data_IF_443265528314
#
_entry.id   IF_443265528314
#
_cell.length_a   1.000
_cell.length_b   1.000
_cell.length_c   1.000
_cell.angle_alpha   90.00
_cell.angle_beta   90.00
_cell.angle_gamma   90.00
#
_symmetry.space_group_name_H-M   'P 1'
#
loop_
_entity.id
_entity.type
_entity.pdbx_description
1 polymer ?
#
# COMPACT_ATOMS: atom_id res chain seq x y z
N UNK A 1 19.98 -20.62 20.46
CA UNK A 1 19.56 -20.30 19.20
C UNK A 1 19.72 -18.64 19.26
N UNK A 2 20.29 -18.04 18.72
CA UNK A 2 20.64 -16.57 18.71
C UNK A 2 19.24 -15.93 18.36
N UNK A 3 18.62 -15.29 19.25
CA UNK A 3 17.52 -13.91 18.32
C UNK A 3 18.23 -13.51 17.75
N UNK A 4 18.08 -13.39 16.23
CA UNK A 4 18.05 -12.24 15.39
C UNK A 4 18.58 -10.93 15.95
N UNK A 5 18.94 -9.75 16.11
CA UNK A 5 18.77 -8.51 16.40
C UNK A 5 18.55 -7.81 15.51
N UNK A 6 17.13 -7.13 15.85
CA UNK A 6 16.64 -5.92 14.78
C UNK A 6 17.57 -5.08 14.28
N UNK A 7 18.45 -4.55 13.06
CA UNK A 7 19.03 -3.88 12.59
C UNK A 7 18.40 -2.92 11.36
N UNK A 8 18.37 -1.52 11.91
CA UNK A 8 17.63 -0.35 10.74
C UNK A 8 18.88 0.38 10.30
N UNK A 9 18.90 0.15 8.98
CA UNK A 9 19.66 0.67 8.06
C UNK A 9 18.74 1.71 7.16
N UNK A 10 19.34 3.37 7.02
CA UNK A 10 18.77 3.73 5.85
C UNK A 10 19.95 3.61 4.63
N UNK A 11 19.48 2.77 3.96
CA UNK A 11 19.85 1.72 2.69
C UNK A 11 19.91 3.22 1.17
N UNK A 12 18.86 4.05 1.33
CA UNK A 12 19.16 4.83 0.45
C UNK A 12 18.55 6.42 0.71
N UNK A 13 19.56 7.54 1.04
CA UNK A 13 18.75 8.78 1.47
C UNK A 13 18.09 9.17 0.65
N UNK A 14 17.51 9.35 -0.38
CA UNK A 14 17.03 9.61 -1.36
C UNK A 14 16.04 11.08 -0.74
N UNK A 15 15.35 11.03 0.38
CA UNK A 15 15.16 12.89 0.99
C UNK A 15 13.86 12.92 0.15
N UNK A 16 12.90 11.88 0.18
CA UNK A 16 11.08 11.75 -0.76
C UNK A 16 10.51 12.95 -0.28
N UNK A 17 9.73 13.43 -0.52
CA UNK A 17 8.56 14.52 0.10
C UNK A 17 8.19 13.32 1.00
N UNK A 18 7.51 12.52 -0.06
CA UNK A 18 6.17 11.76 0.72
C UNK A 18 6.58 10.36 -0.29
N UNK A 19 7.75 9.68 0.37
CA UNK A 19 7.89 8.12 -0.06
C UNK A 19 6.98 7.13 0.25
N UNK A 20 6.50 6.38 -0.85
CA UNK A 20 5.56 5.64 -0.88
C UNK A 20 5.24 4.02 -1.61
N UNK A 21 4.48 3.32 -1.77
CA UNK A 21 4.09 2.33 -1.97
C UNK A 21 5.41 1.13 -2.52
N UNK A 22 6.10 0.60 -1.66
CA UNK A 22 7.29 -0.47 -1.57
C UNK A 22 6.77 -0.96 -2.20
N UNK A 23 7.51 -1.79 -3.29
CA UNK A 23 7.13 -2.65 -4.38
C UNK A 23 8.87 -3.69 -4.52
N UNK A 24 8.56 -4.68 -4.01
CA UNK A 24 10.22 -5.60 -4.14
C UNK A 24 10.14 -6.94 -5.76
N UNK A 25 11.06 -5.77 -6.94
CA UNK A 25 11.01 -6.84 -7.70
C UNK A 25 12.25 -7.78 -7.85
N UNK A 26 11.71 -8.47 -7.26
CA UNK A 26 12.59 -10.27 -7.31
C UNK A 26 13.51 -10.30 -8.59
N UNK A 27 13.20 -9.93 -9.76
CA UNK A 27 13.78 -10.42 -10.98
C UNK A 27 15.00 -9.25 -11.29
N UNK A 28 15.05 -8.65 -10.51
CA UNK A 28 16.36 -7.65 -10.78
C UNK A 28 16.97 -7.17 -9.30
N UNK A 29 16.27 -7.81 -8.04
CA UNK A 29 16.83 -7.04 -6.83
C UNK A 29 16.59 -5.73 -6.55
N UNK A 30 15.30 -5.19 -7.42
CA UNK A 30 15.11 -4.18 -7.18
C UNK A 30 13.90 -3.67 -6.10
N UNK A 31 13.98 -2.44 -5.76
CA UNK A 31 13.24 -2.30 -4.62
C UNK A 31 12.26 -0.80 -6.23
N UNK A 32 11.58 -0.93 -6.17
CA UNK A 32 10.55 -0.03 -6.59
C UNK A 32 9.40 1.14 -5.60
N UNK A 33 9.44 1.74 -5.89
CA UNK A 33 8.50 3.30 -4.96
C UNK A 33 8.27 4.63 -5.59
N UNK A 34 6.98 5.43 -4.89
CA UNK A 34 6.93 6.49 -5.46
C UNK A 34 7.82 7.63 -4.29
N UNK A 35 7.70 8.91 -5.21
CA UNK A 35 7.61 10.30 -4.14
C UNK A 35 6.08 10.78 -4.72
N UNK A 36 5.38 10.57 -3.84
CA UNK A 36 3.79 10.94 -4.25
C UNK A 36 3.75 12.95 -4.57
N UNK A 37 4.00 13.52 -4.46
CA UNK A 37 4.20 14.95 -4.73
C UNK A 37 5.44 15.18 -5.32
N UNK A 38 6.19 14.52 -5.58
CA UNK A 38 7.20 14.78 -6.68
C UNK A 38 6.90 14.24 -8.06
N UNK A 39 5.70 13.47 -8.02
CA UNK A 39 5.55 12.80 -9.61
C UNK A 39 6.64 12.00 -9.79
N UNK A 40 7.03 11.43 -8.91
CA UNK A 40 8.43 10.27 -9.59
C UNK A 40 7.63 8.48 -9.14
N UNK A 41 7.87 7.86 -10.22
CA UNK A 41 8.04 6.50 -9.76
C UNK A 41 9.44 6.46 -9.71
N UNK A 42 10.64 5.50 -8.72
CA UNK A 42 11.71 5.58 -8.31
C UNK A 42 11.57 3.64 -8.37
N UNK A 43 12.89 3.10 -9.18
CA UNK A 43 13.63 2.22 -8.97
C UNK A 43 15.21 2.40 -8.47
N UNK A 44 14.76 1.77 -7.15
CA UNK A 44 16.51 1.43 -6.68
C UNK A 44 17.13 -0.31 -7.06
N UNK A 45 18.42 -0.22 -7.33
CA UNK A 45 18.74 -1.81 -7.91
C UNK A 45 19.53 -1.53 -6.52
N UNK A 46 19.30 -2.95 -5.45
CA UNK A 46 19.79 -2.94 -4.46
C UNK A 46 21.27 -3.66 -4.16
N UNK A 47 21.78 -3.83 -5.34
CA UNK A 47 23.15 -4.45 -5.95
C UNK A 47 24.37 -3.07 -6.37
N UNK A 48 23.57 -2.80 -7.22
CA UNK A 48 24.45 -1.24 -7.36
C UNK A 48 24.29 -0.38 -7.00
N UNK A 49 23.32 -0.09 -6.02
CA UNK A 49 22.57 0.70 -5.21
C UNK A 49 22.04 2.09 -6.22
N UNK A 50 22.23 1.98 -7.31
CA UNK A 50 21.24 3.11 -8.24
C UNK A 50 20.28 3.64 -8.05
N UNK A 51 19.76 4.70 -8.11
CA UNK A 51 17.95 4.76 -8.28
C UNK A 51 18.08 5.60 -9.67
N UNK A 52 17.17 4.68 -10.50
CA UNK A 52 16.39 5.11 -11.68
C UNK A 52 15.09 5.89 -11.47
N UNK A 53 14.59 7.08 -12.57
CA UNK A 53 13.39 7.82 -11.40
C UNK A 53 12.79 8.07 -12.98
N UNK A 54 10.89 7.60 -13.35
CA UNK A 54 10.55 8.37 -14.69
C UNK A 54 9.53 9.85 -13.28
N UNK A 55 9.49 10.35 -14.19
CA UNK A 55 8.96 11.32 -13.91
C UNK A 55 7.63 11.15 -14.27
N UNK A 56 6.69 11.74 -13.69
CA UNK A 56 4.52 11.86 -14.54
C UNK A 56 3.91 13.24 -14.46
N UNK A 57 3.20 12.90 -14.88
CA UNK A 57 1.91 14.81 -15.05
C UNK A 57 1.35 15.29 -13.64
N UNK A 58 1.13 13.74 -13.14
CA UNK A 58 0.62 14.35 -11.99
C UNK A 58 1.08 13.42 -10.74
N UNK A 59 0.57 13.43 -9.58
CA UNK A 59 0.77 13.36 -8.36
C UNK A 59 0.59 11.49 -8.49
N UNK A 60 1.51 10.74 -8.46
CA UNK A 60 1.82 9.13 -8.52
C UNK A 60 2.21 8.47 -7.61
N UNK A 61 0.82 7.77 -7.01
CA UNK A 61 0.59 7.19 -5.18
C UNK A 61 0.91 5.80 -5.06
N UNK A 62 0.92 4.70 -6.16
CA UNK A 62 1.30 3.58 -6.25
C UNK A 62 1.69 3.15 -7.52
N UNK A 63 2.51 1.71 -7.24
CA UNK A 63 3.25 1.39 -8.21
C UNK A 63 2.98 -0.35 -8.43
N UNK A 64 3.06 -1.15 -9.61
CA UNK A 64 2.44 -2.55 -9.01
C UNK A 64 3.17 -2.74 -10.58
N UNK A 65 4.12 -3.84 -10.26
CA UNK A 65 4.65 -5.46 -11.45
C UNK A 65 3.37 -5.62 -12.39
N UNK A 66 3.95 -5.65 -14.05
CA UNK A 66 2.67 -5.63 -14.75
C UNK A 66 3.15 -6.94 -15.53
N UNK A 67 2.66 -8.11 -15.37
CA UNK A 67 3.66 -9.47 -15.78
C UNK A 67 3.62 -9.26 -17.42
N UNK A 68 2.75 -9.40 -18.01
CA UNK A 68 3.40 -8.61 -19.63
C UNK A 68 4.48 -7.61 -20.05
N UNK A 69 4.94 -7.09 -18.99
CA UNK A 69 6.42 -6.14 -18.81
C UNK A 69 5.77 -4.65 -18.65
N UNK A 70 7.03 -4.29 -17.67
CA UNK A 70 6.81 -2.74 -16.98
C UNK A 70 6.23 -2.80 -15.95
N UNK A 71 5.10 -1.58 -15.73
CA UNK A 71 4.53 -1.37 -14.71
C UNK A 71 3.27 -1.01 -14.49
N UNK A 72 2.48 -0.81 -13.70
CA UNK A 72 1.09 -0.33 -13.83
C UNK A 72 1.17 0.65 -12.32
N UNK A 73 0.69 1.84 -12.78
CA UNK A 73 0.61 3.07 -11.08
C UNK A 73 -0.78 3.61 -11.29
N UNK A 74 -0.90 4.26 -10.33
CA UNK A 74 -2.13 4.90 -10.21
C UNK A 74 -1.72 6.80 -10.45
N UNK A 75 -2.07 7.71 -11.09
CA UNK A 75 -1.62 9.07 -11.42
C UNK A 75 -2.83 9.69 -11.20
N UNK A 76 -2.93 10.37 -10.56
CA UNK A 76 -4.15 11.52 -10.35
C UNK A 76 -5.01 10.44 -9.88
N UNK A 77 -6.16 10.86 -10.17
CA UNK A 77 -7.06 9.41 -10.44
C UNK A 77 -7.36 8.39 -11.77
N UNK A 78 -6.28 8.23 -12.56
CA UNK A 78 -6.31 7.33 -13.46
C UNK A 78 -5.40 5.75 -13.03
N UNK A 79 -5.66 4.97 -13.61
CA UNK A 79 -4.82 3.63 -13.67
C UNK A 79 -4.13 3.78 -14.76
N UNK A 80 -2.72 3.35 -14.82
CA UNK A 80 -1.95 3.60 -15.70
C UNK A 80 -1.01 2.26 -16.07
N UNK A 81 -0.61 2.20 -17.03
CA UNK A 81 0.80 1.40 -17.74
C UNK A 81 2.06 2.03 -17.66
N UNK A 82 3.18 1.74 -17.53
CA UNK A 82 4.41 2.10 -17.66
C UNK A 82 5.14 1.61 -17.93
N UNK A 83 5.80 2.10 -19.56
CA UNK A 83 6.75 1.33 -20.18
C UNK A 83 7.91 2.21 -19.89
N UNK A 84 8.62 1.48 -19.05
CA UNK A 84 10.18 2.28 -18.25
C UNK A 84 11.32 2.00 -19.17
N UNK A 85 11.23 1.62 -20.71
CA UNK A 85 12.05 1.72 -21.29
C UNK A 85 12.24 3.50 -22.02
N UNK A 86 11.08 3.23 -22.72
CA UNK A 86 10.78 4.83 -23.29
C UNK A 86 10.12 5.96 -22.70
N UNK A 87 9.98 5.62 -21.31
CA UNK A 87 8.90 6.30 -20.02
C UNK A 87 7.56 6.84 -20.84
N UNK A 88 7.51 6.13 -21.49
CA UNK A 88 5.96 6.37 -21.81
C UNK A 88 4.75 5.99 -21.03
N UNK A 89 3.75 7.02 -20.44
CA UNK A 89 2.40 6.73 -19.98
C UNK A 89 1.21 5.68 -20.85
N UNK A 90 0.26 5.10 -20.39
CA UNK A 90 -0.83 4.69 -20.98
C UNK A 90 -1.91 4.71 -20.13
N UNK A 91 -2.95 5.39 -20.36
CA UNK A 91 -4.08 5.06 -19.17
C UNK A 91 -5.07 4.43 -19.75
N UNK A 92 -5.38 3.34 -18.59
CA UNK A 92 -6.28 1.71 -18.66
C UNK A 92 -7.23 2.84 -18.19
N UNK A 93 -7.64 2.98 -16.80
CA UNK A 93 -8.90 3.28 -16.58
C UNK A 93 -8.77 4.95 -15.91
N UNK A 94 -10.01 5.47 -15.56
CA UNK A 94 -9.68 7.08 -14.93
C UNK A 94 -11.52 6.91 -14.04
N UNK A 95 -11.04 6.96 -12.47
CA UNK A 95 -12.62 6.85 -11.92
C UNK A 95 -12.86 8.82 -11.66
N UNK A 96 -13.77 8.60 -10.50
CA UNK A 96 -14.15 9.64 -9.74
C UNK A 96 -14.26 10.95 -11.03
N UNK A 97 -14.24 11.13 -11.79
CA UNK A 97 -14.64 11.74 -13.10
C UNK A 97 -15.41 13.18 -12.59
N UNK A 98 -16.04 13.12 -11.61
CA UNK A 98 -17.05 14.20 -10.95
C UNK A 98 -16.42 14.89 -9.62
N UNK A 99 -15.37 14.18 -9.45
CA UNK A 99 -14.86 14.79 -8.02
C UNK A 99 -13.44 15.83 -8.69
N UNK A 100 -13.50 16.55 -8.19
CA UNK A 100 -12.77 17.99 -8.51
C UNK A 100 -10.88 17.94 -8.57
N UNK A 101 -11.26 17.48 -7.19
CA UNK A 101 -9.51 17.36 -6.29
C UNK A 101 -9.38 16.13 -5.49
N UNK A 102 -9.87 15.08 -6.19
CA UNK A 102 -9.44 13.37 -6.02
C UNK A 102 -7.94 13.00 -6.32
N UNK A 103 -7.40 12.20 -6.01
CA UNK A 103 -6.28 11.77 -6.14
C UNK A 103 -6.30 9.69 -5.94
N UNK A 104 -5.82 8.76 -6.52
CA UNK A 104 -5.18 7.87 -5.61
C UNK A 104 -4.16 8.15 -4.62
N UNK A 105 -4.03 7.12 -3.64
CA UNK A 105 -3.80 6.68 -2.74
C UNK A 105 -2.77 5.85 -2.71
N UNK A 106 -3.04 4.92 -1.42
CA UNK A 106 -2.57 3.19 -1.87
C UNK A 106 -2.64 2.40 -2.73
N UNK A 107 -1.98 1.48 -3.36
CA UNK A 107 -2.35 0.53 -3.66
C UNK A 107 -1.82 -0.88 -4.28
N UNK A 108 -2.50 -1.93 -4.11
CA UNK A 108 -1.97 -2.90 -4.57
C UNK A 108 -2.10 -4.19 -5.46
N UNK A 109 -1.63 -5.44 -6.04
CA UNK A 109 -2.17 -6.35 -6.80
C UNK A 109 -2.86 -7.11 -5.63
N UNK A 110 -3.53 -7.83 -6.05
CA UNK A 110 -4.62 -8.93 -5.18
C UNK A 110 -3.67 -10.19 -6.12
N UNK A 111 -4.27 -11.55 -5.33
CA UNK A 111 -3.57 -12.70 -5.17
C UNK A 111 -4.12 -13.02 -6.87
N UNK A 112 -4.97 -12.86 -7.05
CA UNK A 112 -5.86 -12.97 -8.84
C UNK A 112 -5.43 -12.23 -9.83
N UNK A 113 -4.37 -11.24 -9.25
CA UNK A 113 -3.72 -10.36 -10.49
C UNK A 113 -4.90 -9.20 -11.24
N UNK A 114 -5.67 -8.36 -10.05
CA UNK A 114 -6.62 -7.04 -10.00
C UNK A 114 -5.68 -6.10 -9.55
N UNK A 115 -5.49 -4.76 -9.90
CA UNK A 115 -5.36 -3.96 -8.81
C UNK A 115 -6.05 -2.72 -8.38
N UNK A 116 -5.94 -3.30 -6.80
CA UNK A 116 -6.62 -2.61 -5.92
C UNK A 116 -5.95 -1.50 -5.75
N UNK A 117 -6.84 -0.25 -6.00
CA UNK A 117 -6.41 0.79 -5.32
C UNK A 117 -7.96 2.15 -4.79
N UNK A 118 -7.42 2.98 -3.64
CA UNK A 118 -8.55 3.92 -3.72
C UNK A 118 -8.17 5.26 -3.41
N UNK A 119 -8.88 6.11 -3.57
CA UNK A 119 -9.10 7.16 -3.45
C UNK A 119 -8.98 8.56 -2.30
N UNK A 120 -8.55 9.66 -2.37
CA UNK A 120 -9.07 10.31 -1.23
C UNK A 120 -9.05 11.96 -1.63
N UNK A 121 -9.40 12.78 -1.28
CA UNK A 121 -9.33 13.81 -1.38
C UNK A 121 -8.13 14.74 -1.48
N UNK A 122 -7.46 15.38 -2.10
CA UNK A 122 -6.34 15.92 -2.32
C UNK A 122 -6.54 16.58 -0.87
N UNK A 123 -5.39 16.97 -0.16
CA UNK A 123 -4.82 17.48 1.29
C UNK A 123 -4.44 18.87 1.24
N UNK A 124 -4.38 19.51 1.89
CA UNK A 124 -4.52 21.21 1.95
C UNK A 124 -3.26 20.97 3.10
N UNK A 125 -2.82 20.01 4.10
CA UNK A 125 -1.79 19.89 5.07
C UNK A 125 -2.31 18.15 5.71
N UNK A 126 -1.22 17.46 6.11
CA UNK A 126 -1.00 16.29 6.19
C UNK A 126 -2.61 15.78 6.92
N UNK A 127 -2.96 14.78 6.90
CA UNK A 127 -4.23 14.25 7.14
C UNK A 127 -5.60 15.78 7.14
N UNK A 128 -5.25 16.57 6.61
CA UNK A 128 -6.46 17.56 6.36
C UNK A 128 -6.52 18.01 5.15
N UNK A 129 -8.08 17.01 4.76
CA UNK A 129 -8.69 17.04 3.37
C UNK A 129 -10.21 17.28 3.88
N UNK A 130 -11.19 17.40 2.56
CA UNK A 130 -12.70 17.09 2.73
C UNK A 130 -13.03 15.88 2.95
N UNK A 131 -13.48 15.44 3.58
CA UNK A 131 -13.92 13.82 4.27
C UNK A 131 -14.84 13.01 3.58
N UNK A 132 -14.92 12.08 3.50
CA UNK A 132 -15.56 10.77 3.15
C UNK A 132 -15.79 11.01 1.24
N UNK A 133 -14.38 11.96 0.68
CA UNK A 133 -14.52 11.85 -0.31
C UNK A 133 -13.81 10.01 -1.51
N UNK A 134 -13.50 10.01 -0.93
CA UNK A 134 -12.38 8.55 -1.60
C UNK A 134 -13.54 7.72 -1.43
N UNK A 135 -13.22 6.64 -2.41
CA UNK A 135 -14.19 5.54 -2.56
C UNK A 135 -12.79 4.34 -2.72
N UNK A 136 -12.69 3.17 -2.95
CA UNK A 136 -12.17 1.95 -2.92
C UNK A 136 -12.59 1.69 -4.72
N UNK A 137 -11.65 0.88 -5.18
CA UNK A 137 -11.74 0.01 -6.55
C UNK A 137 -10.80 -0.67 -7.11
N UNK A 138 -11.07 -1.44 -7.44
CA UNK A 138 -10.09 -2.57 -8.42
C UNK A 138 -9.99 -2.25 -9.70
N UNK A 139 -8.97 -2.28 -10.67
CA UNK A 139 -8.59 -2.53 -11.60
C UNK A 139 -8.99 -4.25 -12.47
N UNK A 140 -9.83 -4.69 -12.90
CA UNK A 140 -9.69 -6.28 -13.69
C UNK A 140 -8.45 -6.08 -14.55
N UNK A 141 -8.28 -7.46 -14.89
CA UNK A 141 -7.33 -7.99 -16.23
C UNK A 141 -7.81 -7.18 -17.73
N UNK A 142 -9.14 -6.89 -18.08
CA UNK A 142 -9.46 -6.84 -19.20
C UNK A 142 -9.52 -5.34 -19.03
N UNK A 143 -9.62 -4.32 -17.71
CA UNK A 143 -9.30 -2.68 -17.47
C UNK A 143 -10.97 -2.37 -17.33
N UNK A 144 -11.53 -3.49 -17.26
CA UNK A 144 -12.85 -2.66 -16.63
C UNK A 144 -12.59 -2.57 -14.72
N UNK A 145 -13.34 -1.51 -14.45
CA UNK A 145 -13.17 -0.96 -12.67
C UNK A 145 -14.56 -1.29 -12.28
N UNK A 146 -14.06 -1.71 -10.79
CA UNK A 146 -14.99 -2.16 -10.17
C UNK A 146 -15.23 -1.12 -8.99
N UNK A 147 -15.92 -0.72 -8.24
CA UNK A 147 -16.32 0.09 -7.21
C UNK A 147 -16.55 -0.46 -6.06
N UNK A 148 -16.31 -0.46 -5.04
CA UNK A 148 -16.43 -1.72 -3.64
C UNK A 148 -17.36 -0.70 -3.15
N UNK A 149 -16.79 0.55 -2.52
CA UNK A 149 -17.80 1.01 -1.15
C UNK A 149 -16.83 2.88 -1.13
N UNK A 150 -17.90 3.29 -1.41
CA UNK A 150 -17.17 5.08 -0.55
C UNK A 150 -17.29 5.53 0.20
N UNK A 151 -17.61 6.67 0.66
CA UNK A 151 -16.93 7.65 2.00
C UNK A 151 -16.00 6.88 2.78
N UNK A 152 -14.97 6.89 2.01
CA UNK A 152 -13.79 6.64 2.33
C UNK A 152 -12.55 8.31 2.60
N UNK A 153 -12.22 8.39 4.04
CA UNK A 153 -11.33 9.63 4.11
C UNK A 153 -10.42 8.99 3.10
N UNK A 154 -9.10 8.59 3.64
CA UNK A 154 -8.08 8.01 2.97
C UNK A 154 -7.76 7.05 3.20
N UNK A 155 -7.93 6.30 1.40
CA UNK A 155 -7.57 5.08 1.40
C UNK A 155 -6.09 4.71 1.42
N UNK A 156 -5.65 3.70 2.16
CA UNK A 156 -3.99 3.45 2.54
C UNK A 156 -4.08 1.68 2.60
N UNK A 157 -2.77 1.52 3.18
CA UNK A 157 -2.84 0.24 3.53
C UNK A 157 -3.73 -1.04 3.49
N UNK A 158 -3.30 -1.85 2.56
CA UNK A 158 -4.30 -3.13 1.73
C UNK A 158 -3.69 -4.43 1.27
N UNK A 159 -4.11 -5.86 2.24
CA UNK A 159 -3.00 -6.62 1.67
C UNK A 159 -4.36 -7.87 1.89
N UNK A 160 -4.53 -9.40 1.21
CA UNK A 160 -5.10 -10.57 1.14
C UNK A 160 -4.40 -11.27 2.41
N UNK A 161 -5.32 -12.42 3.25
CA UNK A 161 -4.85 -13.51 3.71
C UNK A 161 -4.28 -14.25 3.15
N UNK A 162 -2.96 -15.49 3.73
CA UNK A 162 -2.50 -16.40 2.35
C UNK A 162 -3.42 -17.66 2.13
N UNK A 163 -4.59 -17.80 2.52
CA UNK A 163 -5.59 -18.68 2.17
C UNK A 163 -6.51 -17.55 1.31
N UNK A 164 -6.27 -16.38 0.72
CA UNK A 164 -6.91 -15.76 -0.35
C UNK A 164 -8.23 -15.74 0.00
N UNK A 165 -9.14 -15.95 1.55
CA UNK A 165 -9.55 -15.45 1.89
C UNK A 165 -10.76 -14.23 2.28
N UNK A 166 -9.52 -13.18 3.22
CA UNK A 166 -9.61 -12.11 3.77
C UNK A 166 -9.08 -10.68 2.77
N UNK A 167 -9.70 -10.04 2.60
CA UNK A 167 -8.90 -8.78 2.29
C UNK A 167 -9.35 -8.06 3.44
N UNK A 168 -7.65 -7.12 4.29
CA UNK A 168 -7.75 -6.46 5.03
C UNK A 168 -6.99 -5.12 3.96
N UNK A 169 -7.77 -3.84 4.86
CA UNK A 169 -8.05 -2.53 4.46
C UNK A 169 -7.48 -1.41 5.70
N UNK A 170 -6.97 -0.27 5.42
CA UNK A 170 -7.10 0.81 6.39
C UNK A 170 -8.13 1.89 5.65
N UNK A 171 -8.81 2.67 5.97
CA UNK A 171 -9.34 3.99 5.90
C UNK A 171 -8.75 4.45 6.92
N UNK A 172 -7.25 5.77 6.69
CA UNK A 172 -6.13 6.21 7.96
C UNK A 172 -7.34 6.76 8.92
N UNK A 173 -8.42 7.46 8.50
CA UNK A 173 -9.47 8.58 9.78
C UNK A 173 -9.78 7.58 9.98
N UNK A 174 -10.15 6.26 10.26
CA UNK A 174 -10.78 5.34 10.56
C UNK A 174 -10.40 4.73 12.15
N UNK A 175 -9.03 5.41 11.81
CA UNK A 175 -7.66 4.95 13.21
C UNK A 175 -7.85 3.00 13.25
N UNK A 176 -8.47 2.55 12.01
CA UNK A 176 -8.46 0.56 12.17
C UNK A 176 -8.00 0.12 10.78
N UNK A 177 -7.94 -1.01 11.30
CA UNK A 177 -7.67 -2.08 10.33
C UNK A 177 -8.76 -2.87 10.18
N UNK A 178 -9.59 -2.64 8.96
CA UNK A 178 -10.51 -3.71 9.11
C UNK A 178 -10.18 -4.80 7.88
N UNK A 179 -10.97 -5.92 8.19
CA UNK A 179 -11.11 -6.96 7.70
C UNK A 179 -12.76 -7.16 6.79
N UNK A 180 -12.53 -8.05 5.88
CA UNK A 180 -13.60 -8.28 5.01
C UNK A 180 -13.27 -9.67 4.24
N UNK A 181 -14.49 -10.49 4.15
CA UNK A 181 -14.18 -11.92 3.44
C UNK A 181 -14.67 -11.41 2.25
N UNK A 182 -13.73 -12.00 1.41
CA UNK A 182 -13.18 -12.28 0.09
C UNK A 182 -12.70 -13.26 -0.91
N UNK A 183 -13.42 -12.98 -1.76
CA UNK A 183 -13.80 -14.24 -3.18
C UNK A 183 -12.99 -14.14 -4.11
N UNK A 184 -11.51 -14.88 -4.35
CA UNK A 184 -10.83 -14.97 -4.81
C UNK A 184 -10.85 -14.80 -6.33
N UNK A 185 -12.33 -16.26 -6.92
CA UNK A 185 -12.63 -15.98 -8.08
C UNK A 185 -13.66 -14.56 -8.96
N UNK A 186 -14.36 -13.75 -7.93
CA UNK A 186 -14.78 -12.85 -8.22
C UNK A 186 -14.24 -11.45 -7.72
N UNK A 187 -13.42 -11.55 -7.01
CA UNK A 187 -13.11 -10.19 -6.68
C UNK A 187 -13.55 -9.61 -5.41
N UNK A 188 -14.65 -9.93 -5.14
CA UNK A 188 -15.99 -9.69 -4.01
C UNK A 188 -15.27 -9.29 -2.69
N UNK A 189 -15.82 -8.54 -2.11
CA UNK A 189 -15.26 -8.17 -0.29
C UNK A 189 -16.56 -8.15 0.07
N UNK A 190 -16.80 -8.79 0.77
CA UNK A 190 -18.00 -8.60 1.67
C UNK A 190 -17.46 -8.50 3.47
N UNK A 191 -19.19 -7.72 4.73
CA UNK A 191 -18.52 -8.41 5.64
C UNK A 191 -17.57 -7.61 6.59
N UNK A 192 -17.61 -6.11 6.53
CA UNK A 192 -16.60 -5.71 6.73
C UNK A 192 -16.54 -5.43 8.57
N UNK A 193 -15.42 -5.52 8.94
CA UNK A 193 -15.22 -5.90 10.94
C UNK A 193 -13.49 -5.15 10.91
N UNK A 194 -13.80 -4.50 11.77
CA UNK A 194 -12.65 -3.90 12.61
C UNK A 194 -12.03 -5.17 13.24
N UNK A 195 -10.61 -5.21 12.74
CA UNK A 195 -9.64 -6.53 13.72
C UNK A 195 -8.51 -5.95 14.29
N UNK A 196 -8.09 -4.69 14.40
CA UNK A 196 -7.54 -3.56 15.48
C UNK A 196 -7.67 -2.32 15.03
N UNK A 197 -7.67 -1.82 16.24
CA UNK A 197 -7.84 -0.29 16.47
C UNK A 197 -6.98 -0.06 16.99
N UNK A 198 -6.18 1.56 16.88
CA UNK A 198 -4.85 1.89 16.84
C UNK A 198 -5.19 2.81 18.39
N UNK A 199 -4.49 2.58 19.01
CA UNK A 199 -3.54 3.56 20.32
C UNK A 199 -3.22 5.20 20.10
N UNK A 200 -3.39 5.88 20.71
CA UNK A 200 -3.13 6.98 20.55
C UNK A 200 -1.84 7.33 19.82
N UNK A 201 -0.92 6.44 20.78
CA UNK A 201 1.07 6.68 20.69
C UNK A 201 1.09 5.98 19.02
N UNK A 202 -0.02 5.13 18.51
CA UNK A 202 0.24 4.58 17.21
C UNK A 202 0.26 5.36 16.31
N UNK A 203 -0.64 6.65 16.66
CA UNK A 203 -1.25 7.68 15.59
C UNK A 203 -2.08 7.19 14.27
N UNK A 204 -1.46 7.76 13.50
CA UNK A 204 -2.40 7.46 11.87
C UNK A 204 -1.94 6.15 11.34
N UNK A 205 -2.70 5.25 10.98
CA UNK A 205 -2.14 3.96 9.95
C UNK A 205 -1.87 4.16 9.09
N UNK A 206 -1.21 4.03 8.42
CA UNK A 206 -0.81 3.92 7.38
C UNK A 206 -0.68 2.92 5.93
N UNK A 207 0.79 2.69 5.05
CA UNK A 207 0.77 1.22 4.74
C UNK A 207 0.59 0.06 5.39
N UNK A 208 0.08 -1.30 4.73
CA UNK A 208 0.25 -2.00 5.10
C UNK A 208 0.80 -3.63 4.58
N UNK A 209 1.42 -4.23 5.04
CA UNK A 209 1.79 -5.54 4.64
C UNK A 209 1.23 -6.74 5.69
N UNK A 210 1.10 -7.77 4.39
CA UNK A 210 1.08 -9.51 5.39
C UNK A 210 2.51 -10.08 5.38
N UNK A 211 2.70 -10.68 6.87
CA UNK A 211 4.25 -12.21 6.57
C UNK A 211 3.49 -12.92 6.48
N UNK A 212 4.91 -13.79 6.23
CA UNK A 212 4.45 -15.20 6.16
C UNK A 212 3.59 -16.30 6.77
N UNK A 213 3.66 -15.73 8.20
CA UNK A 213 2.88 -15.93 9.13
C UNK A 213 1.14 -15.59 9.56
N UNK A 214 0.78 -14.78 8.33
CA UNK A 214 -0.38 -14.55 8.44
C UNK A 214 -0.48 -13.33 9.28
N UNK A 215 0.41 -12.63 9.74
CA UNK A 215 0.17 -11.49 10.76
C UNK A 215 0.87 -10.18 9.76
N UNK A 216 -0.21 -9.19 10.39
CA UNK A 216 0.07 -8.03 9.55
C UNK A 216 1.22 -6.90 10.01
N UNK A 217 1.94 -5.96 8.93
CA UNK A 217 2.52 -5.10 9.50
C UNK A 217 2.34 -3.99 9.24
N UNK A 218 2.27 -2.56 10.23
CA UNK A 218 1.11 -1.39 9.27
C UNK A 218 2.36 -0.51 9.82
N UNK A 219 2.49 0.22 9.13
CA UNK A 219 2.90 1.52 9.31
C UNK A 219 2.45 2.55 9.80
N UNK A 220 2.68 3.16 10.86
CA UNK A 220 2.29 4.39 11.77
C UNK A 220 3.00 5.88 11.39
N UNK A 221 1.85 6.17 10.75
CA UNK A 221 2.65 8.20 10.11
C UNK A 221 2.26 8.89 11.33
N UNK A 222 2.95 9.36 11.70
CA UNK A 222 3.46 10.45 12.96
C UNK A 222 3.81 9.40 14.03
N UNK A 223 3.41 8.39 14.16
CA UNK A 223 4.26 7.21 15.55
C UNK A 223 5.62 6.84 15.14
N UNK A 224 5.76 6.97 14.21
CA UNK A 224 7.31 6.70 13.65
C UNK A 224 8.01 5.43 14.34
N UNK A 225 6.85 4.45 13.62
CA UNK A 225 6.98 2.70 13.66
C UNK A 225 6.50 2.05 12.90
N UNK A 226 6.45 0.79 12.46
CA UNK A 226 5.92 -0.28 12.32
C UNK A 226 5.58 -1.10 13.57
N UNK A 227 3.85 -1.57 13.34
CA UNK A 227 3.45 -2.48 14.65
C UNK A 227 3.00 -3.70 13.68
N UNK A 228 2.97 -4.90 14.56
CA UNK A 228 3.27 -6.06 14.38
C UNK A 228 1.75 -7.23 14.69
N UNK A 229 0.98 -7.05 14.15
CA UNK A 229 -0.65 -7.20 14.71
C UNK A 229 -0.62 -8.84 14.48
N UNK A 230 -1.47 -9.48 14.75
CA UNK A 230 -2.16 -10.91 14.76
C UNK A 230 -4.14 -10.34 14.55
N UNK A 231 -4.18 -10.39 13.59
CA UNK A 231 -5.79 -10.04 13.32
C UNK A 231 -6.09 -11.03 13.67
N UNK A 232 -6.20 -12.11 14.04
CA UNK A 232 -6.92 -12.92 14.93
C UNK A 232 -7.81 -13.03 16.15
N UNK A 233 -6.12 -12.27 16.71
CA UNK A 233 -6.33 -12.27 18.31
C UNK A 233 -5.88 -10.85 19.29
N UNK A 234 -5.77 -10.38 18.12
CA UNK A 234 -5.52 -8.58 18.65
C UNK A 234 -7.29 -7.70 18.96
N UNK A 235 -8.22 -8.60 18.43
CA UNK A 235 -9.43 -7.78 18.58
C UNK A 235 -9.94 -7.57 19.45
N UNK A 236 -9.52 -7.98 20.90
CA UNK A 236 -9.87 -8.42 22.01
C UNK A 236 -10.09 -7.05 23.01
N UNK A 237 -11.84 -6.64 23.37
CA UNK A 237 -11.94 -5.54 24.29
C UNK A 237 -11.47 -6.24 25.92
N UNK A 238 -10.26 -5.71 26.05
CA UNK A 238 -9.45 -6.07 27.50
C UNK A 238 -9.65 -7.45 28.36
N UNK A 239 -7.90 -7.70 27.22
CA UNK A 239 -7.06 -8.61 27.11
C UNK A 239 -6.05 -8.19 27.66
N UNK A 240 -4.81 -8.80 28.20
CA UNK A 240 -3.55 -8.44 27.90
C UNK A 240 -2.81 -8.66 26.86
N UNK A 241 -2.68 -7.48 25.88
CA UNK A 241 -1.87 -7.80 24.67
C UNK A 241 -0.86 -8.32 24.73
N UNK A 242 0.08 -9.35 24.11
CA UNK A 242 1.42 -9.89 24.40
C UNK A 242 1.44 -9.77 22.91
N UNK A 243 1.51 -7.90 22.53
CA UNK A 243 2.40 -7.12 21.85
C UNK A 243 3.54 -7.67 22.28
N UNK A 244 4.33 -8.36 21.76
CA UNK A 244 5.96 -7.98 21.43
C UNK A 244 6.30 -7.32 20.76
N UNK A 245 6.35 -5.91 21.24
CA UNK A 245 6.48 -4.34 20.80
C UNK A 245 7.92 -4.41 20.70
N UNK A 246 8.44 -4.66 19.15
CA UNK A 246 9.90 -4.41 18.74
C UNK A 246 9.31 -2.21 18.35
N UNK A 247 9.67 -1.95 19.25
CA UNK A 247 9.65 -0.35 19.25
C UNK A 247 10.76 -0.13 18.56
N UNK A 248 10.58 0.51 17.09
CA UNK A 248 11.84 1.33 16.93
C UNK A 248 10.86 2.73 16.73
N UNK A 249 11.61 3.89 16.65
CA UNK A 249 11.27 5.02 16.51
C UNK A 249 12.04 5.67 15.16
N UNK A 250 11.23 5.72 14.29
CA UNK A 250 11.79 6.27 12.68
C UNK A 250 10.78 7.37 12.15
N UNK A 251 11.18 8.49 12.11
CA UNK A 251 9.94 9.44 11.72
C UNK A 251 10.60 9.28 9.78
N UNK A 252 9.51 9.48 8.83
CA UNK A 252 9.13 10.10 8.09
C UNK A 252 10.21 9.02 6.62
N UNK A 253 10.34 7.47 6.83
CA UNK A 253 11.20 7.10 5.63
C UNK A 253 10.61 5.97 5.16
N UNK A 254 10.99 5.77 4.20
CA UNK A 254 9.84 4.20 3.59
C UNK A 254 10.63 3.45 4.45
N UNK A 255 9.73 2.29 4.70
CA UNK A 255 10.12 0.88 5.52
C UNK A 255 10.32 -0.05 4.81
N UNK A 256 11.11 -1.62 4.52
CA UNK A 256 10.95 -2.19 4.00
C UNK A 256 11.37 -3.28 5.16
N UNK A 257 10.97 -4.80 5.18
CA UNK A 257 10.77 -5.33 6.18
C UNK A 257 11.57 -6.59 5.53
N UNK A 258 12.49 -6.92 6.25
CA UNK A 258 13.26 -8.13 5.22
C UNK A 258 12.63 -9.66 4.56
N UNK A 259 11.52 -9.57 5.67
CA UNK A 259 10.44 -10.24 5.62
C UNK A 259 9.51 -10.21 4.40
N UNK A 260 9.51 -8.92 3.74
CA UNK A 260 8.24 -8.84 2.81
C UNK A 260 8.99 -9.38 1.69
N UNK A 261 9.81 -9.44 1.31
CA UNK A 261 10.95 -9.87 0.37
C UNK A 261 10.24 -11.38 -0.21
N UNK A 262 9.43 -11.81 0.09
CA UNK A 262 9.20 -13.34 0.04
C UNK A 262 7.89 -13.56 -0.50
N UNK A 263 7.02 -12.63 -0.51
CA UNK A 263 5.73 -13.12 -0.95
C UNK A 263 5.01 -12.25 -2.29
N UNK A 264 5.60 -12.07 -3.08
CA UNK A 264 5.38 -11.88 -4.06
C UNK A 264 5.45 -12.13 -5.82
N UNK A 265 4.49 -13.43 -5.39
CA UNK A 265 5.08 -13.83 -6.31
C UNK A 265 4.46 -13.82 -8.25
N UNK A 266 5.21 -13.95 -9.01
CA UNK A 266 4.90 -13.57 -10.27
C UNK A 266 3.25 -14.35 -10.53
N UNK A 267 1.98 -13.76 -10.65
CA UNK A 267 0.99 -14.03 -11.67
C UNK A 267 0.61 -13.46 -12.89
N UNK A 268 0.44 -14.42 -14.19
CA UNK A 268 -0.29 -14.25 -15.03
C UNK A 268 0.37 -15.23 -16.06
N UNK A 269 -0.34 -15.65 -17.18
CA UNK A 269 0.26 -16.73 -18.42
C UNK A 269 -0.74 -15.84 -19.34
#
# INVERSE_FOLDING_TARGET
MTMSSINIECVLPENCRCGESPVWEEASNSLLFVDIPAKKVCRWDSLSKQVHRMTVDAPVSSVALRQLGGYVATIGTKFCALNWEDQSVTVLATVEKDKKNNRFNDGKVDPAGRYFAGTMAEETAPAVLERHQGSLYSLFPDHHVEKYFDQVDISNGLDWSLDHKIFYYIDSLSYSVDAFDYDLQTGKISNRRSVYKLEKEEQIPDGMCIDAEGKLWVACYNGGRVIHLDPQTDNWPGGQRNSSQSLCRISDRLFLLEETLKTTKKFWS
#
